data_IF_385477120130
#
_entry.id   IF_385477120130
#
_cell.length_a   1.000
_cell.length_b   1.000
_cell.length_c   1.000
_cell.angle_alpha   90.00
_cell.angle_beta   90.00
_cell.angle_gamma   90.00
#
_symmetry.space_group_name_H-M   'P 1'
#
loop_
_entity.id
_entity.type
_entity.pdbx_description
1 polymer ?
#
# COMPACT_ATOMS: atom_id res chain seq x y z
N UNK A 1 -40.14 -52.91 3.24
CA UNK A 1 -38.76 -52.19 2.58
C UNK A 1 -39.18 -51.23 1.49
N UNK A 2 -39.20 -49.97 2.49
CA UNK A 2 -38.61 -48.67 1.75
C UNK A 2 -37.92 -47.38 2.43
N UNK A 3 -36.53 -47.18 1.59
CA UNK A 3 -36.34 -46.48 2.46
C UNK A 3 -34.61 -45.76 0.91
N UNK A 4 -35.58 -45.41 -0.31
CA UNK A 4 -34.30 -44.77 -1.20
C UNK A 4 -34.50 -43.71 -0.85
N UNK A 5 -34.14 -42.37 0.03
CA UNK A 5 -34.01 -41.47 0.80
C UNK A 5 -32.88 -40.52 -0.42
N UNK A 6 -33.18 -39.90 -1.47
CA UNK A 6 -32.45 -38.77 -2.63
C UNK A 6 -31.33 -38.02 -1.56
N UNK A 7 -30.20 -39.12 -1.94
CA UNK A 7 -29.16 -37.78 -1.16
C UNK A 7 -28.77 -37.31 -2.20
N UNK A 8 -29.86 -36.07 -2.62
CA UNK A 8 -29.21 -35.02 -3.71
C UNK A 8 -28.28 -34.02 -2.70
N UNK A 9 -27.40 -34.20 -3.19
CA UNK A 9 -26.06 -33.14 -3.05
C UNK A 9 -26.44 -31.68 -3.66
N UNK A 10 -26.33 -30.74 -2.62
CA UNK A 10 -26.77 -29.37 -4.01
C UNK A 10 -25.57 -29.40 -4.87
N UNK A 11 -26.32 -28.94 -6.34
CA UNK A 11 -25.74 -29.08 -7.36
C UNK A 11 -24.98 -27.86 -7.49
N UNK A 12 -23.56 -28.47 -7.10
CA UNK A 12 -22.32 -27.29 -7.32
C UNK A 12 -22.58 -26.73 -8.38
N UNK A 13 -22.91 -25.52 -8.23
CA UNK A 13 -22.59 -24.97 -9.23
C UNK A 13 -21.89 -23.62 -9.24
N UNK A 14 -20.78 -24.76 -10.05
CA UNK A 14 -19.25 -24.30 -10.81
C UNK A 14 -19.30 -22.75 -10.92
N UNK A 15 -19.33 -21.75 -10.89
CA UNK A 15 -19.47 -20.47 -11.50
C UNK A 15 -17.80 -20.32 -12.13
N UNK A 16 -18.97 -19.69 -13.55
CA UNK A 16 -17.61 -19.46 -14.64
C UNK A 16 -17.10 -18.42 -14.16
N UNK A 17 -15.77 -18.41 -14.12
CA UNK A 17 -14.72 -17.16 -14.25
C UNK A 17 -13.94 -16.84 -15.05
N UNK A 18 -14.62 -17.77 -16.46
CA UNK A 18 -13.53 -17.53 -17.68
C UNK A 18 -13.84 -16.25 -18.50
N UNK A 19 -14.29 -15.46 -17.83
CA UNK A 19 -14.56 -13.65 -18.48
C UNK A 19 -13.04 -13.39 -17.93
N UNK A 20 -12.95 -13.29 -16.47
CA UNK A 20 -11.86 -12.67 -16.13
C UNK A 20 -10.52 -13.41 -16.65
N UNK A 21 -10.31 -13.71 -17.68
CA UNK A 21 -8.93 -14.53 -18.07
C UNK A 21 -8.62 -13.95 -19.28
N UNK A 22 -10.03 -13.37 -20.05
CA UNK A 22 -10.14 -12.39 -21.34
C UNK A 22 -8.63 -11.93 -21.70
N UNK A 23 -7.48 -12.07 -22.67
CA UNK A 23 -6.67 -10.76 -22.96
C UNK A 23 -7.24 -9.41 -23.26
N UNK A 24 -8.45 -8.93 -23.29
CA UNK A 24 -9.07 -7.37 -23.21
C UNK A 24 -8.80 -6.93 -22.13
N UNK A 25 -8.98 -7.52 -21.31
CA UNK A 25 -8.90 -7.17 -20.23
C UNK A 25 -7.66 -6.31 -19.48
N UNK A 26 -6.46 -6.82 -20.21
CA UNK A 26 -5.22 -6.43 -19.80
C UNK A 26 -4.72 -5.14 -20.03
N UNK A 27 -4.59 -4.05 -19.80
CA UNK A 27 -3.79 -3.25 -20.83
C UNK A 27 -2.60 -3.36 -21.05
N UNK A 28 -1.95 -2.70 -22.42
CA UNK A 28 -0.50 -2.69 -22.23
C UNK A 28 0.45 -1.94 -21.58
N UNK A 29 1.64 -2.19 -21.40
CA UNK A 29 2.08 -1.23 -20.41
C UNK A 29 2.96 -0.61 -21.40
N UNK A 30 3.11 0.71 -21.61
CA UNK A 30 3.85 1.41 -22.20
C UNK A 30 5.16 1.33 -21.40
N UNK A 31 5.80 1.27 -23.05
CA UNK A 31 7.42 1.02 -22.75
C UNK A 31 8.65 2.51 -22.70
N UNK A 32 7.25 3.73 -23.44
CA UNK A 32 8.21 5.14 -23.41
C UNK A 32 8.54 5.18 -22.11
N UNK A 33 7.46 5.00 -21.11
CA UNK A 33 7.74 5.61 -19.71
C UNK A 33 8.84 5.42 -18.91
N UNK A 34 9.74 4.33 -19.45
CA UNK A 34 11.04 3.71 -19.16
C UNK A 34 12.12 4.24 -19.57
N UNK A 35 13.11 5.13 -18.47
CA UNK A 35 14.48 5.46 -19.07
C UNK A 35 15.07 4.54 -19.82
N UNK A 36 15.68 4.60 -21.16
CA UNK A 36 16.70 3.67 -21.42
C UNK A 36 17.61 3.13 -20.69
N UNK A 37 18.17 3.70 -19.97
CA UNK A 37 19.13 3.06 -18.49
C UNK A 37 18.32 1.95 -18.17
N UNK A 38 17.13 1.67 -17.21
CA UNK A 38 16.54 0.51 -17.06
C UNK A 38 16.23 -0.35 -18.30
N UNK A 39 16.01 0.10 -19.43
CA UNK A 39 15.62 -0.91 -20.77
C UNK A 39 16.97 -2.01 -20.89
N UNK A 40 18.25 -1.38 -20.87
CA UNK A 40 19.66 -1.86 -21.55
C UNK A 40 20.33 -1.96 -20.14
N UNK A 41 19.30 -2.40 -18.62
CA UNK A 41 20.62 -3.21 -17.93
C UNK A 41 20.45 -4.02 -17.93
N UNK A 42 21.74 -4.73 -17.46
CA UNK A 42 22.11 -6.05 -17.52
C UNK A 42 21.31 -6.93 -16.24
N UNK A 43 20.89 -5.95 -15.36
CA UNK A 43 19.93 -6.48 -14.44
C UNK A 43 18.37 -6.68 -14.89
N UNK A 44 17.89 -6.66 -15.32
CA UNK A 44 16.07 -6.91 -16.61
C UNK A 44 16.24 -8.13 -16.04
N UNK A 45 14.92 -8.53 -15.55
CA UNK A 45 14.48 -10.18 -15.19
C UNK A 45 14.09 -11.04 -16.63
N UNK A 46 14.66 -12.23 -16.73
CA UNK A 46 14.18 -12.69 -17.93
C UNK A 46 12.93 -13.17 -18.36
N UNK A 47 12.30 -13.77 -18.98
CA UNK A 47 10.76 -14.11 -19.37
C UNK A 47 10.31 -15.73 -18.56
N UNK A 48 11.38 -16.27 -18.57
CA UNK A 48 11.44 -17.34 -17.24
C UNK A 48 11.79 -17.31 -15.57
N UNK A 49 11.82 -15.96 -15.19
CA UNK A 49 12.55 -15.44 -14.16
C UNK A 49 10.67 -15.72 -13.16
N UNK A 50 10.55 -16.43 -12.20
CA UNK A 50 9.11 -16.67 -11.01
C UNK A 50 8.43 -15.51 -10.59
N UNK A 51 7.63 -15.60 -10.71
CA UNK A 51 6.76 -14.26 -10.09
C UNK A 51 7.07 -14.06 -8.74
N UNK A 52 7.48 -15.03 -7.74
CA UNK A 52 8.22 -14.67 -6.44
C UNK A 52 9.21 -13.87 -6.56
N UNK A 53 10.20 -14.28 -7.12
CA UNK A 53 11.30 -13.69 -7.42
C UNK A 53 11.23 -11.76 -7.69
N UNK A 54 10.14 -11.84 -8.86
CA UNK A 54 9.96 -10.89 -9.49
C UNK A 54 9.40 -9.99 -8.32
N UNK A 55 8.93 -10.14 -7.23
CA UNK A 55 8.21 -9.76 -6.56
C UNK A 55 8.71 -9.46 -5.44
N UNK A 56 9.43 -10.06 -4.53
CA UNK A 56 11.09 -9.98 -3.89
C UNK A 56 12.09 -9.11 -4.41
N UNK A 57 12.26 -8.79 -5.55
CA UNK A 57 13.17 -7.88 -5.78
C UNK A 57 12.89 -6.96 -6.69
N UNK A 58 11.33 -6.57 -6.42
CA UNK A 58 10.79 -5.01 -6.87
C UNK A 58 10.26 -4.91 -8.06
N UNK A 59 10.65 -5.63 -9.01
CA UNK A 59 10.25 -5.92 -10.47
C UNK A 59 9.03 -5.74 -11.11
N UNK A 60 8.25 -4.29 -10.52
CA UNK A 60 6.85 -4.36 -10.02
C UNK A 60 6.24 -4.67 -11.81
N UNK A 61 6.57 -4.11 -12.36
CA UNK A 61 6.43 -4.21 -13.99
C UNK A 61 6.55 -5.37 -14.24
N UNK A 62 7.52 -5.98 -14.30
CA UNK A 62 7.84 -7.66 -15.26
C UNK A 62 6.75 -8.64 -14.35
N UNK A 63 6.58 -8.35 -13.01
CA UNK A 63 5.35 -9.08 -12.08
C UNK A 63 4.05 -9.16 -12.76
N UNK A 64 3.25 -7.98 -13.38
CA UNK A 64 2.34 -7.13 -13.42
C UNK A 64 2.28 -7.90 -14.81
N UNK A 65 2.96 -8.15 -15.99
CA UNK A 65 3.28 -8.53 -17.36
C UNK A 65 3.14 -10.36 -17.18
N UNK A 66 3.61 -10.67 -16.43
CA UNK A 66 3.89 -12.27 -15.74
C UNK A 66 2.26 -12.37 -14.99
N UNK A 67 1.86 -12.02 -14.91
CA UNK A 67 0.47 -11.72 -13.81
C UNK A 67 -0.62 -12.01 -15.39
N UNK A 68 -0.49 -11.31 -15.78
CA UNK A 68 -1.35 -11.38 -16.87
C UNK A 68 -1.31 -12.11 -17.67
N UNK A 69 -0.37 -12.44 -18.14
CA UNK A 69 0.23 -13.26 -19.37
C UNK A 69 -0.49 -15.09 -18.67
N UNK A 70 0.23 -15.34 -17.28
CA UNK A 70 -0.19 -16.65 -16.61
C UNK A 70 -1.93 -16.70 -16.31
N UNK A 71 -2.74 -15.48 -16.45
CA UNK A 71 -4.19 -15.35 -16.94
C UNK A 71 -4.55 -15.90 -18.37
N UNK A 72 -3.47 -15.26 -18.54
CA UNK A 72 -4.27 -15.60 -20.56
C UNK A 72 -3.87 -16.17 -21.05
N UNK A 73 -2.85 -16.99 -20.49
CA UNK A 73 -2.08 -17.92 -22.19
C UNK A 73 -1.35 -18.93 -20.89
N UNK A 74 -2.34 -19.58 -19.66
CA UNK A 74 -1.93 -20.86 -18.84
C UNK A 74 -1.46 -21.92 -19.89
N UNK A 75 0.02 -22.02 -20.04
CA UNK A 75 0.50 -22.78 -19.98
C UNK A 75 0.73 -24.31 -19.67
N UNK A 76 -0.12 -24.57 -18.48
CA UNK A 76 -0.49 -25.94 -18.11
C UNK A 76 -2.19 -26.67 -18.46
N UNK A 77 -2.03 -27.77 -18.65
CA UNK A 77 -3.11 -28.78 -19.20
C UNK A 77 -4.76 -28.61 -18.33
N UNK A 78 -4.07 -27.51 -17.03
CA UNK A 78 -5.18 -28.31 -15.91
C UNK A 78 -5.83 -26.73 -16.23
N UNK A 79 -7.17 -26.07 -15.98
CA UNK A 79 -7.54 -24.78 -15.90
C UNK A 79 -7.64 -24.45 -14.12
N UNK A 80 -7.34 -22.44 -14.21
CA UNK A 80 -6.56 -22.10 -13.19
C UNK A 80 -7.90 -22.58 -12.29
N UNK A 81 -7.71 -22.74 -11.29
CA UNK A 81 -8.85 -22.83 -9.93
C UNK A 81 -9.47 -20.83 -9.62
N UNK A 82 -10.52 -20.77 -9.28
CA UNK A 82 -10.99 -19.05 -8.45
C UNK A 82 -9.72 -18.84 -8.02
N UNK A 83 -9.01 -19.77 -6.68
CA UNK A 83 -8.21 -18.62 -5.99
C UNK A 83 -6.90 -18.60 -6.34
N UNK A 84 -6.52 -19.19 -7.70
CA UNK A 84 -5.43 -19.06 -8.60
C UNK A 84 -5.56 -17.91 -9.33
N UNK A 85 -6.65 -17.56 -9.49
CA UNK A 85 -7.51 -16.57 -10.62
C UNK A 85 -7.10 -15.17 -9.76
N UNK A 86 -7.80 -14.77 -8.70
CA UNK A 86 -7.79 -14.51 -7.98
C UNK A 86 -6.71 -13.67 -7.21
N UNK A 87 -5.83 -14.39 -6.90
CA UNK A 87 -4.57 -14.46 -6.56
C UNK A 87 -3.50 -13.45 -7.72
N UNK A 88 -3.56 -14.03 -9.15
CA UNK A 88 -3.21 -13.26 -10.12
C UNK A 88 -3.50 -12.28 -10.07
N UNK A 89 -4.74 -12.07 -10.16
CA UNK A 89 -5.54 -10.52 -10.42
C UNK A 89 -5.20 -9.60 -9.35
N UNK A 90 -4.87 -10.44 -7.89
CA UNK A 90 -3.95 -9.60 -6.65
C UNK A 90 -2.90 -8.55 -7.38
N UNK A 91 -1.99 -9.66 -7.83
CA UNK A 91 -0.83 -9.46 -7.98
C UNK A 91 -0.72 -8.62 -9.11
N UNK A 92 -1.01 -8.42 -9.91
CA UNK A 92 -1.48 -7.58 -11.43
C UNK A 92 -1.81 -6.35 -10.87
N UNK A 93 -2.99 -6.21 -10.21
CA UNK A 93 -3.30 -5.13 -9.87
C UNK A 93 -2.36 -4.06 -8.81
N UNK A 94 -1.85 -4.81 -7.86
CA UNK A 94 -0.70 -4.40 -6.60
C UNK A 94 0.06 -3.83 -7.35
N UNK A 95 0.58 -4.84 -8.48
CA UNK A 95 2.03 -4.37 -9.14
C UNK A 95 1.72 -3.02 -10.08
N UNK A 96 0.40 -2.84 -10.52
CA UNK A 96 0.33 -1.78 -11.44
C UNK A 96 0.39 -0.38 -10.47
N UNK A 97 -0.63 -0.83 -9.67
CA UNK A 97 -0.38 0.53 -7.89
C UNK A 97 1.02 1.13 -7.79
N UNK A 98 1.71 -0.28 -7.57
CA UNK A 98 3.79 0.23 -6.67
C UNK A 98 4.29 0.73 -7.64
N UNK A 99 4.17 0.28 -8.88
CA UNK A 99 4.50 0.90 -10.18
C UNK A 99 4.48 2.67 -10.77
N UNK A 100 2.98 2.93 -10.21
CA UNK A 100 2.50 4.30 -10.01
C UNK A 100 1.48 4.32 -11.09
N UNK A 101 1.14 2.89 -11.74
CA UNK A 101 0.07 3.01 -12.85
C UNK A 101 -1.62 2.79 -12.49
N UNK A 102 -1.50 3.39 -11.77
CA UNK A 102 -2.86 3.41 -10.87
C UNK A 102 -3.86 3.64 -11.58
N UNK A 103 -4.16 4.50 -12.42
CA UNK A 103 -5.06 4.78 -13.50
C UNK A 103 -5.65 3.23 -14.10
N UNK A 104 -4.42 2.62 -14.74
CA UNK A 104 -4.60 1.40 -15.62
C UNK A 104 -5.44 0.47 -14.48
N UNK A 105 -4.81 0.60 -13.80
CA UNK A 105 -5.31 -0.92 -12.47
C UNK A 105 -6.78 -0.72 -12.06
N UNK A 106 -7.30 1.19 -12.07
CA UNK A 106 -8.79 1.25 -11.85
C UNK A 106 -9.92 0.95 -12.98
N UNK A 107 -8.66 1.03 -14.51
CA UNK A 107 -9.55 0.65 -15.57
C UNK A 107 -9.70 -1.22 -15.33
N UNK A 108 -9.04 -1.76 -15.17
CA UNK A 108 -8.98 -3.66 -15.04
C UNK A 108 -9.84 -3.66 -14.64
N UNK A 109 -9.85 -3.27 -12.91
CA UNK A 109 -10.78 -3.61 -11.50
C UNK A 109 -12.10 -3.55 -12.33
N UNK A 110 -12.42 -2.88 -13.30
CA UNK A 110 -13.69 -2.75 -13.74
C UNK A 110 -14.33 -4.29 -14.20
N UNK A 111 -13.54 -4.91 -14.14
CA UNK A 111 -14.23 -6.43 -15.13
C UNK A 111 -15.00 -7.05 -13.87
N UNK A 112 -15.01 -6.77 -12.53
CA UNK A 112 -15.27 -7.71 -11.57
C UNK A 112 -16.79 -6.74 -11.43
N UNK A 113 -17.06 -5.36 -11.95
CA UNK A 113 -18.46 -5.12 -11.86
C UNK A 113 -18.75 -4.85 -10.24
N UNK A 114 -19.77 -5.79 -9.52
CA UNK A 114 -19.98 -5.76 -8.18
C UNK A 114 -19.83 -7.17 -7.17
N UNK A 115 -18.50 -6.60 -6.90
CA UNK A 115 -17.75 -7.81 -5.90
C UNK A 115 -18.97 -7.77 -4.55
N UNK A 116 -19.89 -6.97 -4.22
CA UNK A 116 -20.80 -7.67 -3.12
C UNK A 116 -22.10 -8.43 -3.49
N UNK A 117 -21.90 -8.93 -5.07
CA UNK A 117 -23.32 -9.47 -5.57
C UNK A 117 -22.87 -10.68 -4.89
N UNK A 118 -24.18 -12.13 -5.20
CA UNK A 118 -23.92 -13.48 -4.30
C UNK A 118 -23.48 -14.06 -5.45
N UNK A 119 -22.98 -13.45 -6.88
CA UNK A 119 -22.41 -14.14 -7.93
C UNK A 119 -21.06 -14.45 -7.23
N UNK A 120 -20.21 -13.31 -6.01
CA UNK A 120 -18.52 -14.17 -5.84
C UNK A 120 -19.14 -14.59 -4.00
N UNK A 121 -19.99 -15.62 -3.77
CA UNK A 121 -20.23 -15.89 -2.45
C UNK A 121 -20.90 -17.26 -2.63
N UNK A 122 -19.80 -18.07 -2.38
CA UNK A 122 -20.47 -20.05 -2.35
C UNK A 122 -21.33 -20.34 -1.36
N UNK A 123 -22.00 -21.53 -1.64
CA UNK A 123 -23.17 -21.89 -1.08
C UNK A 123 -23.30 -21.75 0.30
N UNK A 124 -22.19 -21.92 1.54
CA UNK A 124 -22.06 -21.27 2.87
C UNK A 124 -22.05 -20.19 3.02
N UNK A 125 -22.44 -18.73 1.78
CA UNK A 125 -22.41 -17.62 1.80
C UNK A 125 -21.35 -16.55 2.06
N UNK A 126 -20.09 -18.07 2.17
CA UNK A 126 -18.68 -17.21 2.28
C UNK A 126 -18.26 -16.32 0.87
N UNK A 127 -17.19 -15.32 1.14
CA UNK A 127 -16.52 -14.80 -0.28
C UNK A 127 -15.86 -15.33 -0.70
N UNK A 128 -16.00 -15.73 -1.86
CA UNK A 128 -14.53 -16.50 -3.12
C UNK A 128 -13.63 -15.36 -3.17
N UNK A 129 -13.77 -14.09 -3.19
CA UNK A 129 -12.88 -13.54 -3.49
C UNK A 129 -11.86 -13.33 -2.16
N UNK A 130 -10.82 -13.41 -2.35
CA UNK A 130 -10.00 -12.66 -1.25
C UNK A 130 -10.04 -11.10 -0.53
N UNK A 131 -9.71 -10.88 0.83
CA UNK A 131 -10.22 -9.77 1.75
C UNK A 131 -9.53 -8.31 0.80
N UNK A 132 -7.40 -8.85 0.35
CA UNK A 132 -7.13 -7.71 0.37
C UNK A 132 -7.58 -7.41 -1.36
N UNK A 133 -8.38 -8.30 -2.30
CA UNK A 133 -8.26 -7.67 -3.57
C UNK A 133 -9.72 -7.01 -3.30
N UNK A 134 -10.94 -7.38 -2.11
CA UNK A 134 -12.03 -6.82 -2.25
C UNK A 134 -11.64 -5.21 -1.60
N UNK A 135 -10.77 -5.27 -0.69
CA UNK A 135 -10.35 -4.01 -0.29
C UNK A 135 -9.34 -2.95 -1.17
N UNK A 136 -8.55 -3.35 -1.72
CA UNK A 136 -8.00 -3.10 -3.15
C UNK A 136 -9.08 -2.44 -4.47
N UNK A 137 -9.91 -3.28 -4.45
CA UNK A 137 -10.91 -2.89 -5.73
C UNK A 137 -12.38 -1.61 -5.08
N UNK A 138 -12.10 -1.81 -3.32
CA UNK A 138 -12.75 -0.48 -3.33
C UNK A 138 -12.21 0.77 -3.58
N UNK A 139 -10.82 1.21 -3.77
CA UNK A 139 -9.88 1.86 -4.02
C UNK A 139 -9.77 2.28 -5.42
N UNK A 140 -9.53 1.25 -6.04
CA UNK A 140 -9.62 1.36 -7.31
C UNK A 140 -10.81 1.88 -8.18
N UNK A 141 -11.49 1.40 -7.83
CA UNK A 141 -12.87 1.74 -7.93
C UNK A 141 -12.96 3.48 -7.88
N UNK A 142 -12.95 3.47 -6.55
CA UNK A 142 -13.02 4.77 -6.59
C UNK A 142 -12.23 6.30 -7.43
N UNK A 143 -10.89 5.55 -7.60
CA UNK A 143 -10.02 6.76 -8.36
C UNK A 143 -10.44 6.43 -9.76
N UNK A 144 -10.67 4.99 -10.13
CA UNK A 144 -11.05 5.27 -11.65
C UNK A 144 -12.51 5.54 -12.29
N UNK A 145 -13.33 6.73 -11.29
CA UNK A 145 -14.46 7.48 -11.36
C UNK A 145 -14.29 8.42 -10.92
N UNK A 146 -13.57 8.92 -10.04
CA UNK A 146 -13.29 9.85 -8.87
C UNK A 146 -14.15 9.79 -7.65
N UNK A 147 -15.38 9.04 -7.51
CA UNK A 147 -16.10 9.04 -6.59
C UNK A 147 -15.48 8.00 -5.09
N UNK A 148 -15.01 9.08 -4.02
CA UNK A 148 -14.75 8.71 -3.03
C UNK A 148 -15.98 8.56 -1.60
N UNK A 149 -17.10 8.96 -2.67
CA UNK A 149 -18.31 8.85 -1.28
C UNK A 149 -18.93 7.56 -1.57
N UNK A 150 -19.26 6.66 -3.11
CA UNK A 150 -19.29 5.46 -2.96
C UNK A 150 -18.06 4.47 -2.74
N UNK A 151 -16.82 4.79 -2.41
CA UNK A 151 -15.79 4.03 -1.73
C UNK A 151 -15.87 4.22 -0.34
N UNK A 152 -16.38 5.06 0.51
CA UNK A 152 -16.86 4.84 2.01
C UNK A 152 -17.74 4.49 2.03
N UNK A 153 -19.25 4.24 1.39
CA UNK A 153 -20.33 3.22 1.82
C UNK A 153 -19.71 1.86 1.81
N UNK A 154 -18.69 1.16 0.28
CA UNK A 154 -18.64 0.13 0.06
C UNK A 154 -17.43 -0.21 0.95
N UNK A 155 -16.25 0.75 1.91
CA UNK A 155 -15.57 0.56 3.01
C UNK A 155 -16.94 0.14 4.31
N UNK A 156 -18.17 0.82 4.71
CA UNK A 156 -18.65 0.39 5.53
C UNK A 156 -19.32 -1.12 5.36
N UNK A 157 -19.78 -1.39 3.93
CA UNK A 157 -19.81 -2.40 4.12
C UNK A 157 -19.01 -3.78 4.42
N UNK A 158 -17.89 -3.60 3.46
CA UNK A 158 -16.95 -4.33 4.37
C UNK A 158 -16.55 -4.50 5.86
N UNK A 159 -16.63 -3.23 6.55
CA UNK A 159 -16.88 -3.11 7.71
C UNK A 159 -18.14 -4.02 9.02
N UNK A 160 -19.45 -4.09 7.97
CA UNK A 160 -20.56 -4.63 8.14
C UNK A 160 -20.43 -6.16 7.89
N UNK A 161 -19.63 -6.65 6.95
CA UNK A 161 -19.38 -7.60 7.15
C UNK A 161 -18.02 -8.14 8.25
N UNK A 162 -17.36 -7.54 8.32
CA UNK A 162 -16.03 -7.72 9.59
C UNK A 162 -16.74 -7.75 10.49
N UNK A 163 -18.09 -7.12 11.02
CA UNK A 163 -18.62 -6.76 12.84
C UNK A 163 -19.33 -8.30 12.86
N UNK A 164 -20.39 -8.74 11.05
CA UNK A 164 -20.95 -9.96 11.53
C UNK A 164 -20.08 -11.28 11.80
N UNK A 165 -18.86 -11.10 11.20
CA UNK A 165 -17.86 -12.49 10.95
C UNK A 165 -16.91 -12.32 12.88
N UNK A 166 -16.91 -11.21 13.39
CA UNK A 166 -16.66 -11.16 14.77
C UNK A 166 -17.97 -11.46 15.75
N UNK A 167 -19.06 -11.02 15.63
CA UNK A 167 -20.05 -11.42 16.39
C UNK A 167 -20.84 -12.98 16.70
N UNK A 168 -20.17 -13.55 15.04
CA UNK A 168 -20.53 -14.88 14.42
C UNK A 168 -19.16 -16.07 15.79
N UNK A 169 -18.17 -15.41 16.12
CA UNK A 169 -17.54 -15.81 16.64
C UNK A 169 -16.52 -15.94 17.92
N UNK A 170 -17.74 -14.77 18.56
CA UNK A 170 -17.52 -14.45 20.12
C UNK A 170 -18.62 -15.26 20.70
N UNK A 171 -17.93 -15.22 21.70
CA UNK A 171 -18.79 -16.27 22.62
C UNK A 171 -20.08 -16.29 23.37
N UNK A 172 -21.35 -16.69 23.00
CA UNK A 172 -22.29 -16.30 23.60
C UNK A 172 -22.33 -16.60 25.13
N UNK A 173 -23.06 -15.31 25.89
CA UNK A 173 -22.81 -14.88 27.08
C UNK A 173 -23.72 -15.89 28.11
N UNK A 174 -24.76 -17.04 27.38
CA UNK A 174 -25.57 -17.93 28.28
C UNK A 174 -25.57 -19.43 27.96
N UNK A 175 -24.15 -19.77 27.19
CA UNK A 175 -23.50 -20.67 27.69
C UNK A 175 -23.58 -20.97 29.16
N UNK A 176 -24.27 -21.04 30.36
CA UNK A 176 -23.65 -21.20 31.84
C UNK A 176 -24.93 -22.55 32.24
N UNK A 177 -24.76 -23.27 31.07
CA UNK A 177 -25.43 -24.89 32.02
C UNK A 177 -24.30 -25.80 31.21
N UNK A 178 -23.53 -26.38 32.45
CA UNK A 178 -23.06 -27.83 32.32
C UNK A 178 -22.37 -28.68 31.05
N UNK A 179 -21.23 -28.71 30.73
CA UNK A 179 -20.43 -29.76 30.42
C UNK A 179 -18.96 -29.40 29.83
N UNK A 180 -17.93 -29.84 30.26
CA UNK A 180 -16.90 -29.44 29.47
C UNK A 180 -16.11 -28.19 29.38
N UNK A 181 -15.21 -27.77 30.18
CA UNK A 181 -13.92 -26.91 30.30
C UNK A 181 -13.08 -27.51 28.77
N UNK A 182 -13.76 -26.64 27.53
CA UNK A 182 -12.70 -26.24 26.68
C UNK A 182 -12.58 -24.82 26.40
N UNK A 183 -11.78 -24.19 27.00
CA UNK A 183 -11.46 -22.92 26.47
C UNK A 183 -11.57 -22.77 24.57
N UNK A 184 -12.37 -21.65 24.19
CA UNK A 184 -12.17 -21.80 22.91
C UNK A 184 -11.11 -21.73 21.80
N UNK A 185 -11.11 -22.84 20.80
CA UNK A 185 -9.95 -22.98 20.03
C UNK A 185 -9.05 -22.11 19.94
N UNK A 186 -8.14 -21.81 20.44
CA UNK A 186 -7.06 -20.89 19.85
C UNK A 186 -7.24 -20.26 18.38
N UNK A 187 -7.31 -20.97 17.42
CA UNK A 187 -7.96 -20.87 15.76
C UNK A 187 -9.47 -19.71 15.99
N UNK A 188 -10.26 -19.59 16.52
CA UNK A 188 -11.49 -18.75 17.16
C UNK A 188 -10.91 -17.16 17.68
N UNK A 189 -9.97 -17.51 18.49
CA UNK A 189 -9.52 -16.31 19.11
C UNK A 189 -8.23 -15.48 18.03
N UNK A 190 -7.66 -16.47 17.06
CA UNK A 190 -7.18 -15.47 15.83
C UNK A 190 -8.01 -15.28 15.31
N UNK A 191 -9.03 -15.96 14.29
CA UNK A 191 -9.61 -15.22 13.22
C UNK A 191 -10.75 -14.18 13.88
N UNK A 192 -10.81 -13.84 15.52
CA UNK A 192 -11.74 -12.36 15.91
C UNK A 192 -10.62 -11.41 15.65
N UNK A 193 -9.05 -12.07 16.35
CA UNK A 193 -8.18 -10.46 16.11
C UNK A 193 -8.07 -10.25 14.69
N UNK A 194 -8.19 -11.16 13.44
CA UNK A 194 -8.10 -10.68 12.36
C UNK A 194 -9.19 -10.05 11.47
N UNK A 195 -10.29 -10.43 12.06
CA UNK A 195 -10.96 -9.68 11.59
C UNK A 195 -11.80 -8.45 12.39
N UNK A 196 -11.02 -8.15 14.12
CA UNK A 196 -10.84 -6.85 14.61
C UNK A 196 -9.53 -6.44 13.93
N UNK A 197 -8.68 -6.28 13.41
CA UNK A 197 -7.15 -6.05 12.72
C UNK A 197 -8.21 -5.05 11.31
N UNK A 198 -8.88 -6.19 10.42
CA UNK A 198 -9.39 -5.53 8.99
C UNK A 198 -10.19 -4.26 9.45
N UNK A 199 -11.17 -4.44 10.59
CA UNK A 199 -12.27 -3.78 11.15
C UNK A 199 -11.39 -2.28 10.93
N UNK A 200 -10.26 -2.34 12.01
CA UNK A 200 -9.50 -1.21 12.01
C UNK A 200 -8.89 -1.01 10.75
N UNK A 201 -8.48 -1.63 9.87
CA UNK A 201 -7.14 -1.18 8.34
C UNK A 201 -8.76 -0.21 7.97
N UNK A 202 -10.44 -1.03 7.84
CA UNK A 202 -11.06 -0.19 7.08
C UNK A 202 -11.42 1.38 7.46
N UNK A 203 -10.92 1.50 9.06
CA UNK A 203 -11.64 2.79 9.32
C UNK A 203 -10.28 3.64 9.20
N UNK A 204 -9.37 3.24 8.95
CA UNK A 204 -7.85 3.96 8.76
C UNK A 204 -8.16 4.17 6.98
N UNK A 205 -8.50 3.45 6.39
CA UNK A 205 -9.42 3.57 4.88
C UNK A 205 -10.25 4.70 4.84
N UNK A 206 -11.30 4.75 5.74
CA UNK A 206 -12.88 5.85 5.47
C UNK A 206 -11.45 7.25 5.43
N UNK A 207 -10.71 7.10 6.62
CA UNK A 207 -10.16 8.51 6.98
C UNK A 207 -9.59 8.60 5.53
N UNK A 208 -8.63 7.78 4.67
CA UNK A 208 -8.00 8.27 4.00
C UNK A 208 -9.25 8.59 2.65
N UNK A 209 -10.16 8.05 2.42
CA UNK A 209 -10.98 8.31 1.13
C UNK A 209 -11.73 9.95 1.80
N UNK A 210 -11.27 9.77 2.85
CA UNK A 210 -12.35 11.67 3.42
C UNK A 210 -11.13 12.58 2.71
N UNK A 211 -9.79 12.51 2.83
CA UNK A 211 -8.47 12.91 2.51
C UNK A 211 -9.03 12.93 1.53
N UNK A 212 -8.78 11.99 0.69
CA UNK A 212 -8.86 12.27 -1.19
C UNK A 212 -9.76 12.92 -1.38
N UNK A 213 -11.41 12.88 -0.68
CA UNK A 213 -12.56 13.30 -1.00
C UNK A 213 -12.24 15.39 -0.69
N UNK A 214 -11.53 15.41 -0.26
CA UNK A 214 -11.18 17.12 0.11
C UNK A 214 -11.57 17.31 1.76
N UNK A 215 -12.50 16.44 2.20
CA UNK A 215 -12.72 16.80 3.88
C UNK A 215 -12.16 16.10 4.80
N UNK A 216 -10.97 17.06 5.06
CA UNK A 216 -9.73 16.82 5.98
C UNK A 216 -10.49 16.80 7.52
N UNK A 217 -11.39 17.76 7.45
CA UNK A 217 -12.01 17.70 8.88
C UNK A 217 -13.00 16.50 9.59
N UNK A 218 -13.48 16.12 8.42
CA UNK A 218 -14.71 14.58 8.78
C UNK A 218 -12.98 13.50 9.23
N UNK A 219 -12.54 13.79 7.95
CA UNK A 219 -11.25 12.92 8.24
C UNK A 219 -10.48 12.68 9.77
N UNK A 220 -10.22 13.54 10.25
CA UNK A 220 -9.89 14.09 11.76
C UNK A 220 -10.70 13.61 12.80
N UNK A 221 -11.91 14.11 12.37
CA UNK A 221 -13.19 13.26 13.70
C UNK A 221 -13.54 11.93 13.61
N UNK A 222 -13.37 11.33 12.05
CA UNK A 222 -13.25 9.99 12.15
C UNK A 222 -12.54 9.10 12.86
N UNK A 223 -11.25 9.59 12.66
CA UNK A 223 -9.99 8.77 12.75
C UNK A 223 -9.97 8.90 14.85
N UNK A 224 -10.33 10.69 15.41
CA UNK A 224 -10.25 10.24 16.65
C UNK A 224 -11.88 9.63 17.28
N UNK A 225 -13.13 9.83 16.39
CA UNK A 225 -13.82 8.37 17.30
C UNK A 225 -13.19 7.00 16.78
N UNK A 226 -12.00 6.17 16.11
CA UNK A 226 -11.80 5.19 16.95
C UNK A 226 -11.10 4.69 17.48
N UNK A 227 -10.82 5.77 18.61
CA UNK A 227 -10.56 5.55 20.26
C UNK A 227 -9.21 5.33 20.06
N UNK A 228 -7.98 6.12 19.77
CA UNK A 228 -7.30 5.58 19.91
C UNK A 228 -6.14 5.71 21.36
N UNK A 229 -6.02 4.36 21.83
CA UNK A 229 -5.62 4.05 23.06
C UNK A 229 -3.93 4.39 23.06
N UNK A 230 -3.44 5.03 24.16
CA UNK A 230 -2.28 5.34 24.74
C UNK A 230 -1.00 4.67 24.48
N UNK A 231 -1.75 2.93 24.02
CA UNK A 231 -0.83 2.37 23.82
C UNK A 231 -0.85 2.32 21.69
N UNK A 232 -1.52 2.72 21.47
CA UNK A 232 -1.64 2.24 19.70
C UNK A 232 -1.12 3.40 18.90
N UNK A 233 0.53 3.13 18.79
CA UNK A 233 1.82 4.09 18.54
C UNK A 233 1.30 4.12 16.91
N UNK A 234 0.53 3.31 16.60
CA UNK A 234 -0.03 3.32 14.89
C UNK A 234 -0.67 4.74 14.40
N UNK A 235 -1.96 4.22 15.23
CA UNK A 235 -2.78 5.06 14.94
C UNK A 235 -2.62 6.61 15.30
N UNK A 236 -2.12 6.85 16.80
CA UNK A 236 -1.29 8.02 16.91
C UNK A 236 -0.34 8.83 16.35
N UNK A 237 0.57 7.88 15.01
CA UNK A 237 1.23 8.66 13.86
C UNK A 237 0.30 8.90 13.25
N UNK A 238 -0.63 7.29 12.78
CA UNK A 238 -1.67 8.15 11.75
C UNK A 238 -2.58 9.49 11.64
N UNK A 239 -2.59 10.13 13.08
CA UNK A 239 -3.67 11.37 13.45
C UNK A 239 -2.65 12.19 13.62
N UNK A 240 -1.43 12.26 14.00
CA UNK A 240 -0.59 13.10 13.75
C UNK A 240 -0.04 13.27 12.49
N UNK A 241 0.03 12.66 11.68
CA UNK A 241 0.55 12.91 9.64
C UNK A 241 -0.86 13.47 9.23
N UNK A 242 -2.00 13.15 10.00
CA UNK A 242 -3.19 13.91 9.40
C UNK A 242 -3.17 15.50 9.99
N UNK A 243 -2.59 15.67 11.37
CA UNK A 243 -3.08 16.88 11.14
C UNK A 243 -1.62 17.90 11.03
N UNK A 244 -0.68 17.16 10.66
CA UNK A 244 0.08 17.79 10.04
C UNK A 244 -0.15 18.05 8.70
N UNK A 245 -0.74 17.14 7.70
CA UNK A 245 -1.62 17.62 6.53
C UNK A 245 -2.75 18.56 6.49
N UNK A 246 -3.54 18.46 7.05
CA UNK A 246 -4.08 19.71 7.68
C UNK A 246 -3.32 21.61 7.76
N UNK A 247 -2.12 21.44 8.07
CA UNK A 247 -1.64 22.75 8.97
C UNK A 247 -1.85 22.77 10.52
N UNK A 248 -2.74 22.00 10.98
CA UNK A 248 -2.92 22.12 12.69
C UNK A 248 -2.14 21.31 13.50
N UNK A 249 -0.91 21.89 13.32
CA UNK A 249 0.19 21.91 14.00
C UNK A 249 0.33 21.57 15.42
N UNK A 250 -0.72 22.56 16.47
CA UNK A 250 -1.07 22.41 17.59
C UNK A 250 -1.25 21.58 17.78
N UNK A 251 -2.34 20.78 17.27
CA UNK A 251 -3.12 19.46 17.85
C UNK A 251 -2.01 18.13 17.70
N UNK A 252 -1.19 18.00 16.27
CA UNK A 252 -0.44 17.39 16.13
C UNK A 252 0.87 16.96 17.02
N UNK A 253 1.31 18.29 17.63
CA UNK A 253 1.97 18.73 19.09
C UNK A 253 1.65 18.01 20.09
N UNK A 254 -0.26 17.65 20.23
CA UNK A 254 -0.60 17.34 21.94
C UNK A 254 -0.98 15.76 21.30
N UNK A 255 -0.62 15.09 20.38
CA UNK A 255 -0.24 13.67 20.07
C UNK A 255 0.99 13.21 20.63
N UNK A 256 1.97 14.10 20.39
CA UNK A 256 3.10 13.73 20.96
C UNK A 256 3.32 13.23 22.48
N UNK A 257 3.64 12.19 22.85
CA UNK A 257 4.02 12.05 24.19
C UNK A 257 4.93 13.26 24.66
N UNK A 258 4.47 14.10 26.15
CA UNK A 258 4.82 15.15 26.87
C UNK A 258 6.30 15.03 27.28
N UNK A 259 6.18 13.82 27.54
CA UNK A 259 7.95 13.40 28.32
C UNK A 259 8.48 12.12 27.04
N UNK A 260 9.49 12.78 26.88
CA UNK A 260 10.76 12.74 25.89
C UNK A 260 10.56 11.39 25.07
N UNK A 261 9.89 10.91 24.28
CA UNK A 261 9.62 9.96 23.95
C UNK A 261 10.74 9.61 22.73
N UNK A 262 11.54 8.36 23.54
CA UNK A 262 13.27 8.54 22.71
C UNK A 262 13.03 7.73 21.30
N UNK A 263 11.84 6.83 20.78
CA UNK A 263 11.19 6.22 19.43
C UNK A 263 12.03 7.02 18.23
N UNK A 264 12.02 6.42 17.65
CA UNK A 264 12.33 6.70 16.04
C UNK A 264 10.87 7.10 15.70
N UNK A 265 9.72 6.56 15.50
CA UNK A 265 8.75 7.06 15.05
C UNK A 265 8.43 8.35 15.72
N UNK A 266 8.54 8.76 16.93
CA UNK A 266 8.09 10.49 17.34
C UNK A 266 8.75 11.17 17.32
N UNK A 267 10.65 11.44 16.94
CA UNK A 267 11.70 11.99 16.13
C UNK A 267 11.13 12.35 14.84
N UNK A 268 10.76 11.17 14.15
CA UNK A 268 9.81 11.87 12.78
C UNK A 268 9.15 12.56 12.80
N UNK A 269 8.09 12.34 13.90
CA UNK A 269 7.10 13.64 13.78
C UNK A 269 7.17 14.65 14.57
N UNK A 270 7.87 14.45 14.95
CA UNK A 270 8.33 15.69 15.64
C UNK A 270 9.46 16.53 14.16
N UNK A 271 9.99 15.66 13.80
CA UNK A 271 11.10 16.70 12.36
C UNK A 271 9.97 17.40 11.77
N UNK A 272 8.69 16.46 11.15
CA UNK A 272 7.58 16.69 9.90
C UNK A 272 6.86 18.19 10.60
N UNK A 273 6.57 17.80 12.20
CA UNK A 273 5.99 19.15 12.21
C UNK A 273 7.06 20.91 12.42
N UNK A 274 8.24 20.27 12.89
CA UNK A 274 8.95 21.14 12.72
C UNK A 274 8.99 21.96 11.24
N UNK A 275 9.21 20.79 10.35
CA UNK A 275 8.96 21.31 8.84
C UNK A 275 8.00 22.02 9.19
N UNK A 276 6.68 21.85 9.43
CA UNK A 276 5.31 22.42 9.05
C UNK A 276 5.12 24.04 9.38
N UNK A 277 6.22 24.07 10.53
CA UNK A 277 6.35 24.90 11.58
C UNK A 277 7.42 25.96 10.56
N UNK A 278 7.66 25.69 9.17
CA UNK A 278 8.87 26.01 8.55
C UNK A 278 10.54 26.55 9.43
N UNK A 279 10.64 25.72 10.56
CA UNK A 279 11.59 25.60 11.50
C UNK A 279 12.61 24.42 10.87
N UNK A 280 13.14 24.87 9.71
CA UNK A 280 14.31 24.32 8.99
C UNK A 280 15.49 23.69 9.80
N UNK A 281 16.00 24.50 10.23
CA UNK A 281 17.16 24.35 11.41
C UNK A 281 16.99 23.50 12.13
N UNK A 282 15.93 23.44 12.94
CA UNK A 282 15.84 23.11 14.17
C UNK A 282 15.44 21.47 13.73
N UNK A 283 14.54 21.49 12.51
CA UNK A 283 14.16 19.87 12.19
C UNK A 283 15.29 18.93 11.79
N UNK A 284 16.62 19.88 10.96
CA UNK A 284 17.78 19.48 10.61
C UNK A 284 18.38 19.01 11.40
N UNK A 285 18.93 19.82 12.75
CA UNK A 285 19.71 19.60 13.92
C UNK A 285 19.47 18.64 14.46
N UNK A 286 17.85 18.42 15.42
CA UNK A 286 17.57 18.08 16.59
C UNK A 286 17.08 16.45 15.79
N UNK A 287 16.25 16.33 14.76
CA UNK A 287 15.55 15.52 14.60
C UNK A 287 16.41 14.69 13.19
N UNK A 288 16.33 15.21 12.05
CA UNK A 288 17.22 14.40 10.74
C UNK A 288 18.49 14.21 10.76
N UNK A 289 19.61 14.86 11.53
CA UNK A 289 21.20 14.59 11.80
C UNK A 289 20.76 13.41 12.93
N UNK A 290 20.44 13.56 13.75
CA UNK A 290 20.33 12.27 14.70
C UNK A 290 19.43 11.21 14.35
N UNK A 291 18.90 10.99 13.40
CA UNK A 291 17.63 10.01 13.14
C UNK A 291 18.75 9.55 12.04
N UNK A 292 19.95 10.14 11.15
CA UNK A 292 20.65 9.93 9.98
C UNK A 292 21.83 9.50 10.45
N UNK A 293 22.48 9.20 11.95
CA UNK A 293 23.68 8.51 12.25
C UNK A 293 23.37 6.98 12.46
N UNK A 294 24.64 6.12 11.85
CA UNK A 294 25.11 5.15 11.60
C UNK A 294 24.39 4.07 12.68
N UNK A 295 23.96 4.39 14.04
CA UNK A 295 23.71 3.37 14.55
C UNK A 295 22.08 3.08 14.58
N UNK A 296 21.35 3.55 14.10
CA UNK A 296 20.10 3.63 13.64
C UNK A 296 19.67 3.50 12.26
N UNK A 297 20.38 3.12 11.48
CA UNK A 297 19.88 2.62 9.97
C UNK A 297 19.40 1.27 9.63
N UNK A 298 19.05 0.63 10.48
CA UNK A 298 17.71 -0.43 10.58
C UNK A 298 16.67 -0.41 10.43
N UNK A 299 15.97 0.68 10.35
CA UNK A 299 14.99 1.86 9.95
C UNK A 299 14.82 2.61 9.92
N UNK A 300 14.69 3.34 9.08
CA UNK A 300 14.33 4.78 8.48
C UNK A 300 15.40 6.61 8.68
N UNK A 301 16.56 5.57 8.65
CA UNK A 301 18.20 6.96 8.42
C UNK A 301 18.20 7.20 6.72
N UNK A 302 17.70 6.32 5.76
CA UNK A 302 18.02 6.52 4.41
C UNK A 302 16.94 7.89 4.17
N UNK A 303 15.98 7.71 4.85
CA UNK A 303 14.14 8.70 4.66
C UNK A 303 14.72 10.07 5.57
N UNK A 304 15.36 9.56 6.33
CA UNK A 304 15.97 11.13 7.35
C UNK A 304 17.22 11.80 6.67
N UNK A 305 18.00 10.96 6.11
CA UNK A 305 18.96 11.87 4.98
C UNK A 305 18.68 12.76 4.12
N UNK A 306 17.33 11.79 3.01
CA UNK A 306 16.38 12.30 2.59
C UNK A 306 15.99 13.98 2.56
N UNK A 307 14.91 13.84 3.74
CA UNK A 307 14.33 14.86 4.44
C UNK A 307 15.28 16.07 5.32
N UNK A 308 16.48 15.60 6.00
CA UNK A 308 18.20 16.31 6.27
C UNK A 308 18.08 17.31 4.35
N UNK A 309 18.07 16.60 3.41
CA UNK A 309 18.48 17.25 2.37
C UNK A 309 17.68 18.66 1.85
N UNK A 310 15.97 17.82 2.15
CA UNK A 310 15.24 18.84 1.70
C UNK A 310 14.90 20.10 2.54
N UNK A 311 15.51 20.29 4.02
CA UNK A 311 15.28 20.68 4.91
C UNK A 311 16.53 22.13 4.31
N UNK A 312 17.86 21.55 3.77
CA UNK A 312 18.92 22.04 3.71
C UNK A 312 18.83 22.72 2.36
N UNK A 313 17.90 22.40 1.40
CA UNK A 313 17.37 23.16 0.42
C UNK A 313 16.10 24.07 0.98
N UNK A 314 15.17 23.84 1.60
CA UNK A 314 15.23 25.49 2.23
C UNK A 314 15.76 26.08 3.14
N UNK A 315 16.48 25.80 3.51
CA UNK A 315 17.63 27.08 3.94
C UNK A 315 18.62 27.76 3.00
N UNK A 316 18.60 27.26 1.66
CA UNK A 316 19.41 27.83 0.49
C UNK A 316 20.85 26.98 0.26
N UNK A 317 21.11 25.89 1.50
CA UNK A 317 22.89 25.27 1.31
C UNK A 317 22.35 23.76 -0.11
N UNK A 318 21.84 24.45 -1.62
CA UNK A 318 22.17 23.16 -2.28
C UNK A 318 23.07 22.66 -2.63
N UNK A 319 24.45 23.31 -2.31
CA UNK A 319 25.66 22.16 -2.61
C UNK A 319 25.89 20.72 -1.55
N UNK A 320 24.80 21.44 -0.01
CA UNK A 320 25.19 20.39 1.28
C UNK A 320 23.95 19.00 0.48
N UNK A 321 22.53 20.09 0.09
CA UNK A 321 21.90 19.30 0.09
C UNK A 321 22.31 18.00 -1.26
N UNK A 322 22.58 18.99 -2.24
CA UNK A 322 23.19 17.59 -3.70
C UNK A 322 24.15 16.65 -3.07
N UNK A 323 25.03 17.05 -2.50
CA UNK A 323 25.91 15.74 -1.64
C UNK A 323 25.71 14.83 -0.64
N UNK A 324 24.22 15.37 0.35
CA UNK A 324 23.71 13.88 1.00
C UNK A 324 23.28 13.28 0.02
N UNK A 325 22.58 13.99 -1.03
CA UNK A 325 21.88 13.22 -1.99
C UNK A 325 22.57 12.02 -2.65
N UNK A 326 23.34 12.43 -3.32
CA UNK A 326 24.17 11.77 -4.20
C UNK A 326 24.96 10.97 -3.14
N UNK A 327 25.60 10.80 -2.02
CA UNK A 327 26.26 10.53 -1.30
C UNK A 327 24.97 8.72 -0.69
N UNK A 328 23.75 8.89 -0.80
CA UNK A 328 22.69 7.85 -0.83
C UNK A 328 22.95 7.00 -1.67
N UNK A 329 22.53 7.61 -3.00
CA UNK A 329 22.88 7.19 -4.78
C UNK A 329 24.16 5.98 -4.39
N UNK A 330 25.35 6.70 -4.42
CA UNK A 330 26.49 6.10 -3.90
C UNK A 330 26.51 4.94 -3.14
N UNK A 331 25.58 4.87 -1.97
CA UNK A 331 25.62 3.74 -0.97
C UNK A 331 24.80 2.67 -1.33
N UNK A 332 24.56 2.70 -2.92
CA UNK A 332 22.87 2.11 -3.31
C UNK A 332 22.11 2.08 -2.79
N UNK A 333 21.26 3.51 -2.43
CA UNK A 333 19.94 3.59 -1.48
C UNK A 333 19.44 4.53 -2.88
N UNK A 334 18.06 3.76 -3.23
CA UNK A 334 17.25 3.88 -4.20
C UNK A 334 15.82 4.04 -4.46
N UNK A 335 14.93 5.37 -4.38
CA UNK A 335 13.45 4.96 -3.78
C UNK A 335 12.74 6.55 -4.63
N UNK A 336 11.79 6.34 -5.28
CA UNK A 336 11.49 7.78 -6.24
C UNK A 336 11.40 8.88 -5.37
N UNK A 337 11.34 9.13 -3.80
CA UNK A 337 11.36 10.25 -3.36
C UNK A 337 12.89 10.96 -3.52
N UNK A 338 13.74 9.92 -3.50
CA UNK A 338 15.32 10.31 -3.40
C UNK A 338 15.51 11.09 -4.52
N UNK A 339 15.20 10.15 -5.78
CA UNK A 339 15.71 10.74 -6.83
C UNK A 339 14.74 11.41 -7.56
N UNK A 340 14.11 11.81 -7.31
CA UNK A 340 13.23 13.34 -7.59
C UNK A 340 13.35 14.52 -7.06
N UNK A 341 13.85 14.21 -5.52
CA UNK A 341 14.70 15.52 -4.65
C UNK A 341 15.75 15.66 -5.40
N UNK A 342 16.94 14.68 -6.02
CA UNK A 342 17.71 15.21 -6.62
C UNK A 342 17.84 15.33 -7.64
N UNK A 343 16.86 15.28 -8.29
CA UNK A 343 16.59 15.43 -10.34
C UNK A 343 16.11 16.98 -10.06
N UNK A 344 15.30 17.54 -8.88
CA UNK A 344 14.90 18.97 -8.61
C UNK A 344 15.99 19.43 -8.06
N UNK A 345 17.02 19.29 -7.60
CA UNK A 345 18.26 19.52 -7.04
C UNK A 345 19.22 20.16 -7.95
N UNK A 346 19.07 18.97 -9.10
CA UNK A 346 19.84 19.37 -10.58
C UNK A 346 19.30 20.35 -11.48
N UNK A 347 17.95 20.57 -11.06
CA UNK A 347 17.49 21.56 -12.05
C UNK A 347 17.58 22.85 -11.73
N UNK A 348 17.56 22.96 -10.09
CA UNK A 348 17.95 24.11 -9.40
C UNK A 348 19.40 25.11 -10.06
N UNK A 349 20.55 23.92 -9.82
CA UNK A 349 21.75 24.06 -9.64
C UNK A 349 22.63 24.34 -10.96
N UNK A 350 22.04 23.53 -12.03
CA UNK A 350 23.13 23.26 -13.24
C UNK A 350 22.15 23.41 -14.48
N UNK A 351 22.73 24.11 -15.38
CA UNK A 351 22.50 24.29 -16.74
C UNK A 351 22.34 22.71 -17.45
N UNK A 352 22.58 22.13 -16.81
CA UNK A 352 23.30 20.53 -17.58
C UNK A 352 22.12 18.92 -16.85
N UNK A 353 21.39 20.14 -16.17
CA UNK A 353 20.43 19.26 -15.37
C UNK A 353 19.97 17.83 -16.23
N UNK A 354 19.72 17.75 -17.41
CA UNK A 354 18.78 16.82 -18.80
C UNK A 354 20.15 15.66 -18.52
N UNK A 355 21.63 16.29 -18.58
CA UNK A 355 22.40 15.39 -18.75
C UNK A 355 22.97 14.52 -17.03
N UNK A 356 22.37 15.27 -16.33
CA UNK A 356 22.30 14.67 -14.72
C UNK A 356 21.79 13.74 -14.10
N UNK A 357 20.70 14.06 -15.31
CA UNK A 357 19.44 13.17 -14.52
C UNK A 357 19.35 11.95 -15.46
N UNK A 358 19.69 12.00 -16.67
CA UNK A 358 20.66 10.82 -17.42
C UNK A 358 21.39 9.95 -16.85
N UNK A 359 22.24 10.36 -16.40
CA UNK A 359 23.85 9.22 -15.47
C UNK A 359 22.69 9.21 -14.14
N UNK A 360 22.16 9.79 -13.61
CA UNK A 360 21.83 9.18 -12.35
C UNK A 360 20.14 8.29 -12.60
N UNK A 361 19.97 8.18 -13.67
CA UNK A 361 19.25 7.03 -14.51
C UNK A 361 19.99 5.95 -14.35
N UNK A 362 21.18 5.81 -14.90
CA UNK A 362 22.40 5.11 -15.01
C UNK A 362 22.47 4.39 -13.64
N UNK A 363 22.77 5.17 -12.98
CA UNK A 363 23.27 4.84 -11.79
C UNK A 363 22.53 3.98 -10.79
N UNK A 364 21.15 4.39 -10.70
CA UNK A 364 19.69 3.49 -10.70
C UNK A 364 20.01 2.06 -10.77
N UNK A 365 19.96 2.22 -12.42
CA UNK A 365 19.94 1.19 -13.03
C UNK A 365 20.62 0.03 -12.93
N UNK A 366 22.15 0.39 -12.76
CA UNK A 366 23.12 -0.27 -12.39
C UNK A 366 23.11 -1.17 -10.87
N UNK A 367 21.97 -0.71 -9.86
CA UNK A 367 21.68 -1.29 -8.74
C UNK A 367 21.09 -2.39 -8.59
N UNK A 368 19.66 -2.67 -10.09
CA UNK A 368 19.09 -3.52 -10.73
C UNK A 368 17.60 -3.36 -9.93
N UNK A 369 17.48 -1.86 -9.86
CA UNK A 369 16.32 -1.11 -9.29
C UNK A 369 15.30 -0.89 -10.86
N UNK A 370 14.38 -0.95 -10.21
CA UNK A 370 13.33 -0.65 -11.70
C UNK A 370 12.77 0.45 -11.14
N UNK A 371 12.64 2.02 -11.85
CA UNK A 371 11.97 2.89 -11.43
C UNK A 371 11.24 3.49 -12.99
N UNK A 372 10.44 4.78 -12.93
CA UNK A 372 9.63 5.29 -13.77
C UNK A 372 10.44 6.46 -14.36
N UNK A 373 10.46 7.20 -15.08
CA UNK A 373 10.85 8.62 -15.74
C UNK A 373 10.27 9.47 -15.07
N UNK A 374 9.09 9.06 -14.72
CA UNK A 374 8.47 9.88 -13.36
C UNK A 374 9.27 10.35 -12.09
N UNK A 375 9.57 9.49 -12.21
CA UNK A 375 10.89 9.27 -10.55
C UNK A 375 11.95 10.05 -10.64
N UNK A 376 12.41 10.50 -12.02
CA UNK A 376 13.75 11.50 -12.34
C UNK A 376 12.84 12.84 -13.21
N UNK A 377 12.07 13.14 -13.00
CA UNK A 377 11.41 14.40 -13.96
C UNK A 377 11.80 14.42 -15.39
N UNK A 378 11.50 13.16 -15.57
CA UNK A 378 11.90 13.13 -17.49
C UNK A 378 10.47 12.88 -18.36
#
# INVERSE_FOLDING_TARGET
MSSGLFDMHPPIISRDFSYLLHPQNFHPLPQHTIPTAFRTSAHQPTTSTSLHTLLSTGHFRAAAITAANQLTNSTSPTPLSADEIFKLWYVRLSSLVLMGSTSTAAQEIKVFSDLGSNFYRDARGEHLVPWELRVLAVRLQAIGVSDWRRSIALYYELAREARGEILKREPKPDSTTTSSSTSPPEHSSDKIALWRSRLRDLGIRVANALVEMGDLAAAARHLEGLRVSPDDHELRAIVCLLYVRIGNLAAAKKILPTVGGEGIREKILSALILMGEAKWADAAAAAWKVLSDKELISEGGDMARNNLAVCLLYMGDLEEARSVLESLINSGTSFTGLTFNLSTIYELCSDNSKVLKANLAERVAAQGKEMTGASFKM
#
